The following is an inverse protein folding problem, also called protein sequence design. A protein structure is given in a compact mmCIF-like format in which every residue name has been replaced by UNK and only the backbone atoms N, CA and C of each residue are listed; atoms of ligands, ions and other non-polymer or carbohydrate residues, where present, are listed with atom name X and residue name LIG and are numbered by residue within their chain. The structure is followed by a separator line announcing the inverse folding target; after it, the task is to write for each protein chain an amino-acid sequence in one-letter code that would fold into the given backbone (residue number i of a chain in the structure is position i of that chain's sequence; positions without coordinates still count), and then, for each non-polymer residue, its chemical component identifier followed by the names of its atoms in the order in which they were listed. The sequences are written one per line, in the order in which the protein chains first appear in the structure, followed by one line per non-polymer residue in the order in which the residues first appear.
data_IF_937729569603
#
_entry.id   IF_937729569603
#
_cell.length_a   1.000
_cell.length_b   1.000
_cell.length_c   1.000
_cell.angle_alpha   90.00
_cell.angle_beta   90.00
_cell.angle_gamma   90.00
#
_symmetry.space_group_name_H-M   'P 1'
#
loop_
_entity.id
_entity.type
_entity.pdbx_description
1 polymer ?
#
# COMPACT_ATOMS: atom_id res chain seq x y z
N UNK A 1 -9.41 1.90 7.48
CA UNK A 1 -8.93 2.61 8.82
C UNK A 1 -8.07 2.26 9.22
N UNK A 2 -6.74 2.84 8.93
CA UNK A 2 -4.99 2.34 9.40
C UNK A 2 -5.36 0.89 10.16
N UNK A 3 -5.55 0.03 9.35
CA UNK A 3 -5.57 -1.28 9.83
C UNK A 3 -6.14 -1.69 10.96
N UNK A 4 -7.30 -1.04 11.48
CA UNK A 4 -8.08 -1.32 12.44
C UNK A 4 -8.68 -2.50 12.44
N UNK A 5 -9.05 -3.39 11.45
CA UNK A 5 -9.72 -4.34 11.01
C UNK A 5 -9.16 -4.60 9.89
N UNK A 6 -9.01 -5.97 9.11
CA UNK A 6 -8.84 -6.87 7.79
C UNK A 6 -10.18 -7.11 7.25
N UNK A 7 -11.11 -6.60 7.38
CA UNK A 7 -12.58 -6.57 6.77
C UNK A 7 -12.56 -5.21 6.56
N UNK A 8 -13.43 -5.14 5.00
CA UNK A 8 -13.87 -4.17 4.60
C UNK A 8 -15.62 -4.88 3.77
N UNK A 9 -16.37 -3.47 4.21
CA UNK A 9 -18.08 -4.25 4.01
C UNK A 9 -17.67 -4.03 2.45
N UNK A 10 -18.95 -5.30 1.89
CA UNK A 10 -18.93 -5.56 0.62
C UNK A 10 -19.76 -4.62 -0.50
N UNK A 11 -20.24 -3.97 0.16
CA UNK A 11 -20.64 -2.52 -0.84
C UNK A 11 -19.64 -1.37 -0.97
N UNK A 12 -18.73 -1.59 -0.18
CA UNK A 12 -17.78 -0.52 -0.36
C UNK A 12 -16.84 -1.17 -1.25
N UNK A 13 -16.22 -2.33 -0.75
CA UNK A 13 -15.45 -3.11 -1.97
C UNK A 13 -16.09 -3.18 -3.81
N UNK A 14 -17.18 -3.51 -3.91
CA UNK A 14 -18.17 -2.96 -5.13
C UNK A 14 -17.71 -1.89 -6.15
N UNK A 15 -17.64 -0.63 -5.13
CA UNK A 15 -17.55 0.69 -5.75
C UNK A 15 -16.14 0.46 -5.87
N UNK A 16 -15.15 0.12 -5.49
CA UNK A 16 -13.38 0.06 -5.77
C UNK A 16 -13.17 -1.40 -6.54
N UNK A 17 -13.97 -2.09 -6.82
CA UNK A 17 -13.51 -3.33 -7.90
C UNK A 17 -13.60 -3.47 -9.21
N UNK A 18 -12.60 -4.31 -9.89
CA UNK A 18 -11.81 -4.27 -11.12
C UNK A 18 -13.12 -3.71 -12.27
N UNK A 19 -14.35 -4.21 -11.81
CA UNK A 19 -15.02 -3.52 -12.78
C UNK A 19 -16.09 -2.16 -13.08
N UNK A 20 -15.43 -1.19 -11.67
CA UNK A 20 -15.19 0.47 -11.94
C UNK A 20 -13.73 0.70 -11.83
N UNK A 21 -12.85 0.25 -12.10
CA UNK A 21 -11.71 0.33 -11.97
C UNK A 21 -11.51 0.46 -13.95
N UNK A 22 -11.95 -0.28 -14.42
CA UNK A 22 -11.65 -0.68 -15.49
C UNK A 22 -12.17 0.59 -16.43
N UNK A 23 -13.06 1.26 -15.71
CA UNK A 23 -13.64 2.37 -16.99
C UNK A 23 -12.75 3.58 -16.71
N UNK A 24 -11.64 3.64 -16.17
CA UNK A 24 -10.48 5.05 -15.78
C UNK A 24 -8.81 4.07 -16.49
N UNK A 25 -9.08 2.81 -17.11
CA UNK A 25 -8.21 2.30 -17.40
C UNK A 25 -7.95 2.53 -19.06
N UNK A 26 -7.54 3.23 -19.55
CA UNK A 26 -6.94 3.51 -21.04
C UNK A 26 -6.15 2.81 -21.39
N UNK A 27 -5.27 2.15 -21.26
CA UNK A 27 -4.42 1.30 -21.69
C UNK A 27 -3.09 1.18 -21.15
N UNK A 28 -2.58 0.14 -21.73
CA UNK A 28 -1.32 -0.76 -20.44
C UNK A 28 -0.24 -0.16 -21.10
N UNK A 29 0.50 -0.35 -20.62
CA UNK A 29 2.30 0.47 -20.51
C UNK A 29 2.88 -1.07 -20.15
N UNK A 30 3.95 -1.79 -20.79
CA UNK A 30 5.07 -2.51 -20.43
C UNK A 30 6.18 -2.11 -19.96
N UNK A 31 6.79 -2.55 -19.01
CA UNK A 31 8.45 -2.29 -19.10
C UNK A 31 9.62 -2.98 -20.02
N UNK A 32 10.73 -2.24 -19.99
CA UNK A 32 11.42 -2.45 -21.24
C UNK A 32 11.42 -4.17 -21.10
N UNK A 33 11.39 -4.58 -22.45
CA UNK A 33 10.87 -6.04 -22.97
C UNK A 33 10.50 -6.89 -22.61
N UNK A 34 9.54 -6.54 -21.80
CA UNK A 34 8.24 -6.85 -21.26
C UNK A 34 6.80 -7.26 -22.03
N UNK A 35 6.71 -8.89 -22.30
CA UNK A 35 5.40 -8.75 -22.64
C UNK A 35 4.46 -9.08 -22.45
N UNK A 36 3.93 -8.81 -20.99
CA UNK A 36 2.99 -8.87 -20.29
C UNK A 36 2.58 -7.76 -20.32
N UNK A 37 2.99 -6.56 -20.30
CA UNK A 37 2.64 -5.06 -20.29
C UNK A 37 1.05 -4.60 -18.94
N UNK A 38 1.73 -5.26 -18.10
CA UNK A 38 0.70 -5.75 -16.53
C UNK A 38 0.29 -3.90 -15.91
N UNK A 39 1.19 -2.77 -16.50
CA UNK A 39 1.23 -1.14 -15.75
C UNK A 39 -0.44 -0.94 -16.64
N UNK A 40 -1.23 -0.50 -15.72
CA UNK A 40 -2.48 0.00 -16.32
C UNK A 40 -1.82 2.02 -16.44
N UNK A 41 -2.58 2.22 -17.37
CA UNK A 41 -2.56 3.55 -17.90
C UNK A 41 -3.73 4.39 -17.91
N UNK A 42 -3.69 5.54 -16.14
CA UNK A 42 -5.25 5.54 -15.83
C UNK A 42 -5.30 6.67 -16.89
N UNK A 43 -6.44 7.15 -16.52
CA UNK A 43 -7.46 8.34 -17.07
C UNK A 43 -8.45 9.06 -16.75
N UNK A 44 -8.47 9.98 -16.07
CA UNK A 44 -9.60 11.03 -15.67
C UNK A 44 -9.67 11.88 -16.46
N UNK A 45 -10.68 11.93 -17.08
CA UNK A 45 -10.61 12.93 -18.68
C UNK A 45 -11.36 14.36 -17.98
N UNK A 46 -12.39 14.21 -17.01
CA UNK A 46 -12.58 15.62 -16.43
C UNK A 46 -12.92 15.73 -15.10
N UNK A 47 -13.77 17.17 -14.66
CA UNK A 47 -13.79 17.16 -13.26
C UNK A 47 -12.48 17.26 -12.64
N UNK A 48 -12.70 17.65 -11.32
CA UNK A 48 -11.72 18.26 -9.93
C UNK A 48 -10.51 17.38 -10.03
N UNK A 49 -11.19 15.71 -10.81
CA UNK A 49 -9.42 14.87 -10.47
C UNK A 49 -9.19 14.35 -11.42
N UNK A 50 -8.99 15.27 -13.13
CA UNK A 50 -8.59 14.83 -13.70
C UNK A 50 -7.15 15.06 -14.21
N UNK A 51 -6.36 14.27 -14.23
CA UNK A 51 -4.93 13.36 -14.27
C UNK A 51 -5.03 12.00 -14.59
N UNK A 52 -3.96 11.86 -15.37
CA UNK A 52 -3.52 10.59 -16.35
C UNK A 52 -2.31 10.28 -16.05
N UNK A 53 -1.83 8.84 -15.94
CA UNK A 53 -0.50 8.67 -15.47
C UNK A 53 -0.47 6.89 -15.76
N UNK A 54 0.64 6.52 -15.12
CA UNK A 54 1.33 5.02 -14.97
C UNK A 54 1.16 4.46 -13.51
N UNK A 55 0.05 3.40 -13.62
CA UNK A 55 -0.06 2.56 -12.01
C UNK A 55 -1.30 2.40 -11.89
N UNK A 56 -1.63 1.56 -11.38
CA UNK A 56 -2.71 1.22 -10.52
C UNK A 56 -2.76 -0.19 -9.82
N UNK A 57 -2.34 -0.37 -8.62
CA UNK A 57 -2.10 -2.10 -8.14
C UNK A 57 -3.18 -2.17 -7.00
N UNK A 58 -3.42 -3.65 -6.53
CA UNK A 58 -3.79 -3.86 -5.17
C UNK A 58 -3.32 -2.91 -4.05
N UNK A 59 -1.89 -2.10 -4.01
CA UNK A 59 -1.84 -1.62 -2.80
C UNK A 59 -1.90 -0.19 -3.10
N UNK A 60 -2.38 0.48 -4.48
CA UNK A 60 -2.81 2.05 -4.79
C UNK A 60 -4.71 1.60 -3.80
N UNK A 61 -5.15 0.73 -4.23
CA UNK A 61 -6.81 0.29 -3.60
C UNK A 61 -6.34 0.29 -1.79
N UNK A 62 -5.62 -0.23 -1.72
CA UNK A 62 -5.07 -0.67 -0.14
C UNK A 62 -4.88 1.01 0.74
N UNK A 63 -3.94 1.62 0.05
CA UNK A 63 -3.31 3.01 0.39
C UNK A 63 -4.46 3.68 0.51
N UNK A 64 -5.35 4.05 -0.38
CA UNK A 64 -6.47 5.81 -1.10
C UNK A 64 -7.81 4.87 -0.63
N UNK A 65 -8.31 3.80 -1.16
CA UNK A 65 -9.18 3.88 0.01
C UNK A 65 -9.57 2.84 1.22
N UNK A 66 -8.85 1.62 1.54
CA UNK A 66 -9.32 1.08 2.63
C UNK A 66 -8.63 1.51 3.64
N UNK A 67 -7.40 2.31 3.83
CA UNK A 67 -6.78 2.74 5.15
C UNK A 67 -7.71 3.82 5.23
N UNK A 68 -7.80 4.51 4.47
CA UNK A 68 -8.84 5.73 4.74
C UNK A 68 -10.19 5.98 4.92
N UNK A 69 -10.65 4.80 4.34
CA UNK A 69 -12.13 4.52 4.01
C UNK A 69 -13.19 5.18 2.88
N UNK A 70 -12.14 5.77 2.52
CA UNK A 70 -12.81 5.81 1.11
C UNK A 70 -13.10 5.18 -0.07
N UNK A 71 -14.71 5.20 -0.39
CA UNK A 71 -15.10 4.77 -1.16
C UNK A 71 -15.19 5.34 -3.28
N UNK A 72 -14.42 7.09 -3.02
CA UNK A 72 -14.46 7.81 -3.84
C UNK A 72 -12.76 7.07 -4.97
N UNK A 73 -13.49 6.42 -5.80
CA UNK A 73 -12.59 5.87 -6.51
C UNK A 73 -11.42 6.55 -7.67
N UNK A 74 -12.69 7.83 -7.87
CA UNK A 74 -11.64 9.25 -8.88
C UNK A 74 -10.69 9.69 -8.00
N UNK A 75 -11.03 9.72 -6.54
CA UNK A 75 -10.01 10.47 -5.89
C UNK A 75 -8.62 9.73 -5.41
N UNK A 76 -9.18 8.59 -5.26
CA UNK A 76 -8.22 7.35 -4.88
C UNK A 76 -7.31 7.34 -6.12
N UNK A 77 -7.61 6.96 -7.30
CA UNK A 77 -6.97 7.43 -8.34
C UNK A 77 -5.74 8.41 -8.53
N UNK A 78 -6.87 9.27 -8.59
CA UNK A 78 -5.92 10.81 -8.25
C UNK A 78 -4.88 11.37 -7.29
N UNK A 79 -5.20 10.46 -6.05
CA UNK A 79 -4.06 10.24 -5.24
C UNK A 79 -3.08 9.78 -5.30
N UNK A 80 -3.19 8.27 -6.28
CA UNK A 80 -2.08 7.36 -6.14
C UNK A 80 -1.49 8.34 -7.49
N UNK A 81 -1.85 9.03 -8.78
CA UNK A 81 -0.98 9.57 -9.58
C UNK A 81 -0.39 10.59 -8.71
N UNK A 82 -1.07 11.53 -8.17
CA UNK A 82 -0.53 12.66 -7.35
C UNK A 82 0.67 12.34 -6.73
N UNK A 83 1.03 11.10 -6.25
CA UNK A 83 2.25 10.53 -5.15
C UNK A 83 3.31 10.29 -6.18
N UNK A 84 2.65 9.94 -7.31
CA UNK A 84 3.47 9.41 -8.54
C UNK A 84 4.84 11.13 -8.84
N UNK A 85 3.97 11.76 -9.23
CA UNK A 85 4.12 13.38 -9.53
C UNK A 85 4.98 14.00 -8.76
N UNK A 86 4.63 14.05 -6.94
CA UNK A 86 5.38 14.11 -5.87
C UNK A 86 6.56 13.18 -5.49
N UNK A 87 6.89 12.34 -6.21
CA UNK A 87 8.10 11.46 -5.93
C UNK A 87 8.04 10.72 -4.65
N UNK A 88 6.99 10.25 -4.20
CA UNK A 88 6.15 9.97 -2.67
C UNK A 88 6.05 8.24 -2.77
N UNK A 89 6.23 7.22 -1.67
CA UNK A 89 6.46 5.92 -1.62
C UNK A 89 4.80 6.25 -1.08
N UNK A 90 3.86 5.77 -2.23
CA UNK A 90 2.59 5.96 -1.90
C UNK A 90 2.13 4.90 -0.68
N UNK A 91 2.47 4.08 -0.30
CA UNK A 91 2.04 2.86 0.93
C UNK A 91 2.54 3.95 2.31
N UNK A 92 3.69 4.30 2.34
CA UNK A 92 4.33 5.09 3.15
C UNK A 92 3.55 6.57 3.59
N UNK A 93 3.43 7.17 2.71
CA UNK A 93 2.51 8.19 2.86
C UNK A 93 1.25 8.11 3.00
N UNK A 94 0.51 7.17 2.66
CA UNK A 94 -0.94 6.75 3.19
C UNK A 94 -0.88 6.02 4.66
N UNK A 95 0.36 5.63 5.10
CA UNK A 95 0.26 5.05 6.26
C UNK A 95 0.29 6.06 7.63
N UNK A 96 1.03 7.18 6.83
CA UNK A 96 1.45 8.44 8.17
C UNK A 96 0.24 9.53 7.82
N UNK A 97 -0.36 9.22 7.00
CA UNK A 97 -1.78 9.97 6.96
C UNK A 97 -3.03 9.29 7.70
N UNK A 98 -2.77 7.76 6.91
CA UNK A 98 -4.27 6.92 7.96
C UNK A 98 -3.96 6.88 9.57
N UNK A 99 -2.60 6.99 9.91
CA UNK A 99 -2.04 7.15 11.36
C UNK A 99 -2.97 8.47 12.11
N UNK A 100 -2.55 9.49 11.35
CA UNK A 100 -3.30 10.54 11.28
C UNK A 100 -4.81 11.17 11.87
N UNK A 101 -5.11 10.43 10.91
CA UNK A 101 -6.87 10.20 10.85
C UNK A 101 -7.59 9.11 12.14
N UNK A 102 -6.45 8.52 12.28
CA UNK A 102 -6.61 7.85 14.08
C UNK A 102 -6.53 8.69 15.07
N UNK A 103 -5.11 9.58 15.31
CA UNK A 103 -5.26 9.75 16.18
C UNK A 103 -6.25 11.11 16.74
N UNK A 104 -6.82 11.38 15.29
CA UNK A 104 -7.48 12.57 15.40
C UNK A 104 -9.15 11.93 15.60
N UNK A 105 -9.19 10.60 15.41
CA UNK A 105 -10.43 10.31 15.78
C UNK A 105 -9.70 10.06 17.54
N UNK A 106 -9.38 9.51 17.82
CA UNK A 106 -9.18 9.39 19.35
C UNK A 106 -8.58 10.83 20.25
N UNK A 107 -8.88 12.00 19.53
CA UNK A 107 -8.66 13.41 20.08
C UNK A 107 -7.45 13.72 20.40
N UNK A 108 -5.99 12.99 20.22
CA UNK A 108 -5.07 13.14 20.07
C UNK A 108 -4.35 14.45 19.63
N UNK A 109 -5.16 14.46 18.28
CA UNK A 109 -4.62 15.71 18.04
C UNK A 109 -6.09 16.65 16.73
N UNK A 110 -5.63 17.95 16.63
CA UNK A 110 -7.26 18.58 16.84
C UNK A 110 -7.23 19.22 15.22
N UNK A 111 -8.51 20.02 14.66
CA UNK A 111 -8.37 20.87 13.75
C UNK A 111 -7.57 21.93 13.58
N UNK A 112 -7.29 22.29 14.46
CA UNK A 112 -6.27 23.75 14.38
C UNK A 112 -4.61 23.23 14.16
N UNK A 113 -4.06 21.65 14.78
CA UNK A 113 -3.21 21.16 14.24
C UNK A 113 -2.85 21.23 13.22
N UNK A 114 -3.91 20.60 12.65
CA UNK A 114 -4.24 19.92 10.81
C UNK A 114 -4.19 21.22 10.17
N UNK A 115 -3.82 22.79 10.62
CA UNK A 115 -4.18 23.97 9.72
C UNK A 115 -5.73 23.51 9.04
N UNK A 116 -6.99 23.14 10.14
CA UNK A 116 -8.33 22.99 9.36
C UNK A 116 -8.51 22.23 8.99
N UNK A 117 -7.86 20.57 8.26
CA UNK A 117 -8.09 19.60 7.96
C UNK A 117 -8.60 18.68 8.67
N UNK A 118 -10.38 18.23 8.63
CA UNK A 118 -10.46 17.75 9.31
C UNK A 118 -10.55 15.80 9.23
N UNK A 119 -9.83 15.42 9.40
CA UNK A 119 -9.32 14.26 9.37
C UNK A 119 -10.19 12.72 9.98
N UNK A 120 -11.07 12.84 9.13
CA UNK A 120 -12.44 12.12 9.45
C UNK A 120 -12.39 11.30 8.92
N UNK A 121 -12.34 9.84 9.05
CA UNK A 121 -12.80 8.37 7.85
C UNK A 121 -13.61 8.42 6.68
N UNK A 122 -13.19 8.38 5.57
CA UNK A 122 -13.51 9.00 4.53
C UNK A 122 -13.68 9.95 3.19
N UNK A 123 -12.84 11.47 4.15
CA UNK A 123 -12.74 12.18 3.73
C UNK A 123 -11.69 12.27 3.22
N UNK A 124 -11.94 12.08 1.77
CA UNK A 124 -10.68 12.17 0.99
C UNK A 124 -9.83 13.25 0.64
N UNK A 125 -10.91 14.28 0.33
CA UNK A 125 -10.54 15.69 0.24
C UNK A 125 -8.93 15.98 1.41
N UNK A 126 -9.17 15.90 2.52
CA UNK A 126 -8.40 15.99 3.15
C UNK A 126 -6.74 14.87 3.02
N UNK A 127 -7.45 13.26 2.54
CA UNK A 127 -6.39 12.58 2.57
C UNK A 127 -4.94 13.61 1.52
N UNK A 128 -6.08 14.31 0.08
CA UNK A 128 -5.52 14.34 -1.08
C UNK A 128 -4.55 15.62 -0.33
N UNK A 129 -5.39 16.92 0.23
CA UNK A 129 -4.28 18.24 0.96
C UNK A 129 -3.29 17.65 1.64
N UNK A 130 -3.28 16.43 2.73
CA UNK A 130 -2.49 15.88 3.56
C UNK A 130 -1.56 15.63 2.99
N UNK A 131 -1.68 14.78 1.67
CA UNK A 131 -0.74 14.43 0.51
C UNK A 131 0.17 15.42 0.34
N UNK A 132 -0.24 16.22 -0.29
CA UNK A 132 0.56 17.53 -0.87
C UNK A 132 1.50 18.14 0.46
N UNK A 133 0.69 18.55 1.72
CA UNK A 133 1.10 18.91 2.57
C UNK A 133 2.64 18.38 2.90
N UNK A 134 2.62 16.79 3.16
CA UNK A 134 3.73 15.82 3.71
C UNK A 134 4.52 15.88 2.11
N UNK A 135 4.36 15.93 1.30
CA UNK A 135 5.37 16.30 0.30
C UNK A 135 6.10 17.31 0.13
N UNK A 136 6.06 18.61 0.70
CA UNK A 136 5.87 19.44 0.59
C UNK A 136 6.59 20.42 1.87
N UNK A 137 6.42 19.35 3.11
CA UNK A 137 6.85 19.39 4.19
C UNK A 137 6.11 20.83 4.73
N UNK A 138 4.79 21.37 4.57
CA UNK A 138 3.84 22.41 5.18
C UNK A 138 2.83 22.45 5.97
N UNK A 139 3.29 22.68 7.19
CA UNK A 139 2.39 23.28 8.57
C UNK A 139 2.71 21.22 9.05
N UNK A 140 1.26 20.72 8.98
CA UNK A 140 0.78 19.77 9.83
C UNK A 140 1.63 18.46 8.93
N UNK A 141 1.86 18.02 7.51
CA UNK A 141 2.54 17.83 6.91
C UNK A 141 3.75 17.52 7.02
N UNK A 142 4.44 18.55 7.75
CA UNK A 142 6.07 18.96 7.87
C UNK A 142 6.16 17.62 8.92
N UNK A 143 5.58 17.39 9.90
CA UNK A 143 5.17 16.81 10.97
C UNK A 143 5.13 14.90 10.74
N UNK A 144 4.58 15.15 9.47
CA UNK A 144 4.25 13.38 9.14
C UNK A 144 5.14 13.38 7.95
N UNK A 145 6.14 13.91 7.92
CA UNK A 145 6.78 13.39 6.91
C UNK A 145 8.39 12.88 7.16
N UNK A 146 8.45 12.38 8.02
CA UNK A 146 9.62 11.56 8.83
C UNK A 146 9.26 9.94 8.99
N UNK A 147 7.34 9.87 8.15
CA UNK A 147 6.70 8.85 8.78
C UNK A 147 5.94 8.36 10.11
N UNK A 148 5.30 7.36 9.95
CA UNK A 148 3.90 7.28 11.46
C UNK A 148 5.09 7.17 12.37
N UNK A 149 6.01 6.63 12.52
CA UNK A 149 6.74 6.01 13.87
C UNK A 149 7.17 7.26 14.56
N UNK A 150 7.68 8.33 13.26
CA UNK A 150 8.78 9.38 13.83
C UNK A 150 7.57 10.36 14.36
N UNK A 151 6.32 9.92 13.67
CA UNK A 151 5.23 11.43 14.52
C UNK A 151 4.66 10.81 15.56
N UNK A 152 4.67 9.07 15.90
CA UNK A 152 4.38 8.85 17.02
C UNK A 152 5.24 9.10 18.17
N UNK A 153 6.46 8.84 18.09
CA UNK A 153 7.46 9.32 19.05
C UNK A 153 7.42 10.88 19.35
N UNK A 154 7.10 11.77 18.30
CA UNK A 154 6.87 13.51 18.46
C UNK A 154 6.38 13.69 19.21
N UNK A 155 4.59 12.81 18.59
CA UNK A 155 3.52 13.37 19.42
C UNK A 155 3.33 12.49 20.93
N UNK A 156 3.70 11.30 21.42
CA UNK A 156 3.96 10.76 22.75
C UNK A 156 2.32 10.16 22.49
N UNK A 157 1.45 10.47 23.97
CA UNK A 157 0.17 10.20 24.12
C UNK A 157 -0.05 8.64 23.55
N UNK A 158 0.74 7.85 23.64
CA UNK A 158 0.77 6.44 23.23
C UNK A 158 0.53 6.23 22.09
N UNK A 159 0.74 7.31 21.23
CA UNK A 159 0.40 7.10 19.40
C UNK A 159 0.73 5.62 19.33
N UNK A 160 2.17 5.18 19.29
CA UNK A 160 2.88 4.80 18.79
C UNK A 160 2.14 3.55 18.63
N UNK A 161 0.92 2.81 19.40
CA UNK A 161 0.19 1.84 19.37
C UNK A 161 -0.70 1.73 18.28
N UNK A 162 -1.04 2.88 17.41
CA UNK A 162 -1.55 3.25 16.02
C UNK A 162 -0.80 2.80 14.68
N UNK A 163 0.79 2.96 14.92
CA UNK A 163 2.22 2.96 13.88
C UNK A 163 1.77 1.48 13.57
N UNK A 164 1.46 0.97 12.59
CA UNK A 164 1.57 -0.41 12.09
C UNK A 164 2.62 -0.43 10.82
N UNK A 165 3.97 -0.45 11.77
CA UNK A 165 5.56 -0.62 10.73
C UNK A 165 6.11 -1.89 11.37
N UNK A 166 7.10 -2.47 10.65
CA UNK A 166 8.24 -3.20 10.80
C UNK A 166 9.53 -3.30 10.68
N UNK A 167 10.50 -3.05 11.99
CA UNK A 167 12.16 -2.67 12.03
C UNK A 167 12.02 -1.04 11.54
N UNK A 168 10.77 -0.32 11.89
CA UNK A 168 10.85 1.38 11.81
C UNK A 168 10.21 1.41 10.56
N UNK A 169 9.39 0.36 9.55
CA UNK A 169 9.22 1.01 7.84
C UNK A 169 7.66 0.78 8.06
N UNK A 170 7.03 1.89 7.83
CA UNK A 170 5.46 1.89 8.00
C UNK A 170 5.11 0.26 7.09
N UNK A 171 3.80 -0.11 7.27
CA UNK A 171 3.68 -1.66 6.99
C UNK A 171 1.95 -1.15 6.66
N UNK A 172 1.44 -1.72 5.21
CA UNK A 172 0.34 -1.78 4.76
C UNK A 172 -0.49 -3.04 5.03
N UNK A 173 0.39 -3.72 4.53
CA UNK A 173 0.10 -5.06 5.10
C UNK A 173 -0.75 -5.84 5.98
N UNK A 174 -1.95 -6.50 5.94
CA UNK A 174 -2.66 -7.34 6.80
C UNK A 174 -2.17 -8.48 7.39
N UNK A 175 -1.64 -9.00 8.31
CA UNK A 175 -0.76 -9.93 8.83
C UNK A 175 -1.64 -10.93 9.96
N UNK A 176 -3.12 -10.83 10.19
CA UNK A 176 -3.60 -11.45 10.96
C UNK A 176 -4.19 -12.46 10.46
N UNK A 177 -4.70 -12.54 9.16
CA UNK A 177 -5.16 -13.43 8.82
C UNK A 177 -4.07 -14.74 8.15
N UNK A 178 -3.29 -14.46 7.75
CA UNK A 178 -2.65 -15.11 6.58
C UNK A 178 -1.24 -15.25 7.07
N UNK A 179 -1.14 -16.47 7.58
CA UNK A 179 0.73 -16.64 8.56
C UNK A 179 1.49 -16.76 7.75
N UNK A 180 1.57 -17.49 6.43
CA UNK A 180 2.62 -17.12 5.53
C UNK A 180 3.03 -15.98 4.97
N UNK A 181 1.85 -15.05 5.21
CA UNK A 181 2.21 -13.70 4.40
C UNK A 181 2.64 -13.20 5.41
N UNK A 182 2.02 -12.60 6.38
CA UNK A 182 2.47 -12.27 7.52
C UNK A 182 3.87 -12.54 8.51
N UNK A 183 4.53 -14.02 8.32
CA UNK A 183 5.88 -14.14 8.35
C UNK A 183 7.00 -13.91 7.44
N UNK A 184 6.03 -13.68 6.24
CA UNK A 184 6.94 -13.41 5.56
C UNK A 184 7.43 -11.98 5.51
N UNK A 185 6.45 -10.92 5.56
CA UNK A 185 6.40 -9.76 6.37
C UNK A 185 7.25 -9.28 7.58
N UNK A 186 7.10 -9.85 8.78
CA UNK A 186 8.50 -9.87 9.63
C UNK A 186 9.55 -10.54 9.33
N UNK A 187 9.70 -11.02 8.77
CA UNK A 187 11.03 -11.65 8.30
C UNK A 187 11.74 -10.97 7.34
N UNK A 188 10.80 -9.87 6.37
CA UNK A 188 11.93 -9.33 5.33
C UNK A 188 12.62 -8.74 5.36
N UNK A 189 14.00 -8.67 4.55
CA UNK A 189 15.08 -7.72 4.79
C UNK A 189 14.90 -6.71 4.38
N UNK A 190 14.08 -6.32 4.15
CA UNK A 190 13.75 -4.93 3.65
C UNK A 190 12.48 -4.12 4.46
N UNK A 191 12.67 -4.31 5.47
CA UNK A 191 11.24 -4.15 6.73
C UNK A 191 10.06 -4.40 6.53
N UNK A 192 8.91 -3.87 6.98
CA UNK A 192 7.80 -3.87 6.48
C UNK A 192 6.83 -4.07 5.08
N UNK A 193 7.93 -4.70 4.05
CA UNK A 193 7.41 -5.17 2.89
C UNK A 193 6.97 -6.50 2.41
N UNK A 194 5.97 -7.14 1.59
CA UNK A 194 5.81 -8.35 1.19
C UNK A 194 6.44 -8.70 0.19
N UNK A 195 6.66 -8.04 -0.86
CA UNK A 195 7.82 -8.60 -2.03
C UNK A 195 9.27 -8.95 -2.11
N UNK A 196 9.88 -9.10 -0.67
CA UNK A 196 10.89 -10.23 -0.51
C UNK A 196 10.29 -11.43 -0.18
N UNK A 197 9.77 -12.10 -1.05
CA UNK A 197 9.73 -13.69 -0.84
C UNK A 197 8.33 -14.08 0.10
N UNK A 198 7.52 -13.24 0.36
CA UNK A 198 6.25 -13.59 1.90
C UNK A 198 5.38 -14.43 0.99
N UNK A 199 4.52 -15.41 1.32
CA UNK A 199 3.93 -16.38 0.32
C UNK A 199 2.58 -16.25 0.45
N UNK A 200 2.40 -15.18 -0.36
CA UNK A 200 0.49 -15.01 -0.39
C UNK A 200 0.18 -14.00 -2.12
N UNK A 201 1.17 -15.18 -2.84
CA UNK A 201 0.28 -15.15 -4.14
C UNK A 201 -0.30 -15.96 -4.23
N UNK A 202 -1.95 -16.26 -4.18
CA UNK A 202 -2.95 -17.02 -3.48
C UNK A 202 -2.74 -18.41 -4.54
N UNK A 203 -1.78 -18.79 -4.96
CA UNK A 203 -1.30 -19.58 -5.47
C UNK A 203 0.31 -20.31 -4.90
N UNK A 204 0.72 -19.38 -4.16
CA UNK A 204 2.13 -20.29 -3.38
C UNK A 204 1.61 -20.83 -2.21
N UNK A 205 1.18 -22.16 -2.42
CA UNK A 205 0.48 -22.89 -0.45
C UNK A 205 -0.89 -22.80 -1.38
N UNK A 206 -1.44 -22.67 -2.36
CA UNK A 206 -3.00 -23.22 -2.55
C UNK A 206 -3.45 -24.57 -1.71
N UNK A 207 -2.37 -25.48 -1.79
CA UNK A 207 -2.73 -27.08 -1.04
C UNK A 207 -3.09 -26.26 0.64
N UNK A 208 -3.08 -25.45 1.62
CA UNK A 208 -2.45 -25.27 2.83
C UNK A 208 -3.88 -24.25 2.90
N UNK A 209 -4.39 -24.45 3.81
CA UNK A 209 -5.44 -22.97 4.78
C UNK A 209 -4.25 -21.75 4.85
N UNK A 210 -5.01 -20.93 4.63
CA UNK A 210 -4.33 -19.58 4.53
C UNK A 210 -4.13 -18.99 6.15
N UNK A 211 -4.77 -19.76 6.91
CA UNK A 211 -3.88 -19.55 8.18
C UNK A 211 -3.24 -20.73 8.94
N UNK A 212 -2.78 -21.53 8.25
CA UNK A 212 -2.07 -22.81 8.64
C UNK A 212 -0.45 -22.28 8.88
N UNK A 213 0.22 -22.70 9.48
CA UNK A 213 1.07 -22.67 10.13
C UNK A 213 2.53 -23.72 9.35
N UNK A 214 1.55 -25.03 8.88
CA UNK A 214 2.52 -25.98 8.50
C UNK A 214 3.73 -25.58 7.43
N UNK A 215 4.79 -26.13 7.33
CA UNK A 215 5.93 -25.76 6.52
C UNK A 215 6.02 -24.17 6.16
N UNK A 216 5.67 -23.50 6.94
CA UNK A 216 5.80 -21.74 7.04
C UNK A 216 7.27 -21.42 6.69
N UNK A 217 8.02 -21.68 7.67
CA UNK A 217 9.31 -21.63 7.61
C UNK A 217 10.17 -22.08 6.54
N UNK A 218 9.94 -23.22 6.32
CA UNK A 218 10.94 -23.93 4.95
C UNK A 218 10.51 -23.37 3.88
N UNK A 219 9.11 -22.96 3.51
CA UNK A 219 8.57 -22.32 2.17
C UNK A 219 8.90 -20.89 1.95
N UNK A 220 8.98 -20.02 3.43
CA UNK A 220 9.69 -18.96 3.25
C UNK A 220 10.92 -18.98 3.26
N UNK A 221 11.94 -19.53 3.50
CA UNK A 221 13.59 -20.18 3.17
C UNK A 221 13.82 -19.54 1.56
N UNK A 222 12.77 -20.76 1.31
CA UNK A 222 13.06 -21.13 0.10
C UNK A 222 12.53 -19.94 -1.08
N UNK A 223 11.22 -19.67 -0.61
CA UNK A 223 10.80 -18.43 -1.66
C UNK A 223 11.71 -16.99 -1.04
N UNK A 224 12.20 -16.59 -0.20
CA UNK A 224 13.01 -15.61 -0.22
C UNK A 224 14.10 -15.95 -0.84
N UNK A 225 14.72 -17.03 -1.31
CA UNK A 225 16.40 -16.84 -1.44
C UNK A 225 15.71 -17.13 -3.56
N UNK A 226 14.43 -17.71 -3.57
CA UNK A 226 14.02 -17.40 -5.05
C UNK A 226 14.33 -15.74 -5.49
N UNK A 227 13.40 -15.26 -4.61
CA UNK A 227 12.82 -13.65 -4.57
C UNK A 227 14.60 -13.18 -5.04
N UNK A 228 15.31 -13.50 -3.84
CA UNK A 228 16.52 -12.54 -4.14
C UNK A 228 17.70 -13.05 -5.42
N UNK A 229 17.90 -14.32 -5.86
CA UNK A 229 18.32 -14.60 -6.82
C UNK A 229 17.31 -13.99 -8.36
N UNK A 230 15.84 -13.62 -8.17
CA UNK A 230 15.27 -12.70 -9.31
C UNK A 230 15.66 -11.33 -9.17
N UNK A 231 15.88 -11.23 -8.22
CA UNK A 231 16.53 -9.42 -7.87
C UNK A 231 17.80 -9.45 -8.34
N UNK A 232 18.54 -10.31 -7.75
CA UNK A 232 20.28 -9.96 -8.49
C UNK A 232 19.97 -10.24 -10.21
N UNK A 233 19.02 -10.80 -10.82
CA UNK A 233 18.87 -11.49 -12.55
C UNK A 233 18.25 -10.26 -13.27
N UNK A 234 17.61 -9.03 -12.05
CA UNK A 234 16.19 -7.90 -13.03
C UNK A 234 15.43 -8.17 -13.37
N UNK A 235 14.71 -9.76 -13.08
CA UNK A 235 13.37 -10.32 -13.14
C UNK A 235 12.92 -9.73 -12.91
N UNK A 236 11.65 -9.38 -13.83
CA UNK A 236 10.24 -9.09 -12.94
C UNK A 236 9.58 -10.08 -11.88
N UNK A 237 8.64 -9.72 -10.82
CA UNK A 237 7.93 -10.66 -9.97
C UNK A 237 6.91 -10.96 -10.66
N UNK A 238 6.33 -10.52 -11.59
CA UNK A 238 5.05 -10.40 -12.27
C UNK A 238 5.17 -11.69 -13.63
N UNK A 239 6.14 -11.72 -13.72
CA UNK A 239 6.30 -12.95 -14.72
C UNK A 239 5.84 -14.35 -14.08
N UNK A 240 5.14 -14.56 -13.93
CA UNK A 240 4.42 -15.77 -13.40
C UNK A 240 4.95 -17.52 -14.90
N UNK A 241 5.02 -17.89 -13.35
CA UNK A 241 5.78 -19.59 -14.02
C UNK A 241 7.15 -19.90 -14.22
N UNK A 242 7.67 -19.00 -13.84
CA UNK A 242 9.26 -18.99 -13.94
C UNK A 242 9.73 -20.06 -12.70
N UNK A 243 10.42 -20.96 -13.23
CA UNK A 243 11.40 -21.91 -12.55
C UNK A 243 12.63 -21.35 -12.28
N UNK A 244 13.70 -22.12 -11.28
CA UNK A 244 15.01 -21.21 -11.19
C UNK A 244 15.51 -22.00 -12.22
N UNK A 245 15.37 -23.50 -13.36
CA UNK A 245 15.94 -23.98 -14.24
C UNK A 245 15.47 -22.95 -15.49
N UNK A 246 14.42 -22.20 -15.44
CA UNK A 246 14.18 -21.40 -16.73
C UNK A 246 15.14 -20.28 -16.37
N UNK A 247 15.76 -19.87 -15.48
CA UNK A 247 16.85 -18.77 -15.64
C UNK A 247 18.08 -19.16 -14.98
N UNK A 248 18.52 -20.22 -15.16
CA UNK A 248 19.70 -20.97 -15.30
C UNK A 248 19.72 -21.18 -17.01
N UNK A 249 19.10 -21.26 -17.58
CA UNK A 249 19.09 -21.39 -18.78
C UNK A 249 19.15 -19.59 -19.50
N UNK A 250 18.57 -19.27 -19.27
CA UNK A 250 19.04 -17.16 -19.35
C UNK A 250 20.51 -16.83 -19.82
#
# INVERSE_FOLDING_TARGET
RNGQDEHWGKDKIAKIAEQEIKKYRKATVSCFSCPISCKPWMDIKQGTYKIQGEGWWNNSANSYCTKIDNTNLEAAIYAHLLTNQLGLDGDNAAQAISWAFECYEKGLITKKETDGLELVWGNYQAMIEMLKKLAYRKGFGNFLADGALKAAEKLGKNSERFVIHVKGQDSLDGIRINKGWGFGIILSPVAGRHLRGSLNLLWLRSDNPINSYENVPEDLYYSQKKKAVQDILGLCSNVFGQTIDNWVAL
#
